data_IF_867668798350
#
_entry.id   IF_867668798350
#
_cell.length_a   1.000
_cell.length_b   1.000
_cell.length_c   1.000
_cell.angle_alpha   90.00
_cell.angle_beta   90.00
_cell.angle_gamma   90.00
#
_symmetry.space_group_name_H-M   'P 1'
#
loop_
_entity.id
_entity.type
_entity.pdbx_description
1 polymer ?
#
# COMPACT_ATOMS: atom_id res chain seq x y z
N UNK A 1 -2.74 -35.27 12.64
CA UNK A 1 -2.72 -33.98 12.10
C UNK A 1 -1.76 -33.22 12.44
N UNK A 2 -1.47 -32.36 10.83
CA UNK A 2 -0.10 -31.72 10.95
C UNK A 2 -0.45 -29.85 11.80
N UNK A 3 0.49 -29.86 12.47
CA UNK A 3 0.58 -28.66 13.11
C UNK A 3 0.23 -27.52 12.78
N UNK A 4 -0.87 -26.54 12.05
CA UNK A 4 -1.28 -25.32 11.39
C UNK A 4 -1.09 -24.46 12.69
N UNK A 5 0.62 -24.00 12.67
CA UNK A 5 1.12 -23.36 13.01
C UNK A 5 0.73 -21.87 12.10
N UNK A 6 -0.02 -21.11 12.35
CA UNK A 6 -0.15 -19.74 11.57
C UNK A 6 0.89 -18.96 11.62
N UNK A 7 2.26 -19.00 10.60
CA UNK A 7 3.09 -17.64 11.01
C UNK A 7 2.67 -16.31 10.75
N UNK A 8 3.17 -15.47 11.37
CA UNK A 8 2.88 -14.02 12.01
C UNK A 8 3.34 -13.29 10.30
N UNK A 9 3.72 -14.13 9.92
CA UNK A 9 3.55 -13.95 8.34
C UNK A 9 2.61 -13.31 7.26
N UNK A 10 1.54 -13.54 7.61
CA UNK A 10 0.08 -13.37 7.31
C UNK A 10 -0.42 -11.71 7.95
N UNK A 11 0.21 -10.92 8.78
CA UNK A 11 -0.08 -9.88 8.80
C UNK A 11 0.39 -8.61 8.48
N UNK A 12 -0.41 -7.84 7.95
CA UNK A 12 0.22 -6.38 7.05
C UNK A 12 0.47 -5.58 8.13
N UNK A 13 1.30 -4.88 8.60
CA UNK A 13 1.38 -3.77 9.85
C UNK A 13 1.75 -2.54 8.64
N UNK A 14 0.50 -1.41 9.44
CA UNK A 14 0.86 -0.47 9.01
C UNK A 14 1.19 0.61 9.46
N UNK A 15 1.51 2.12 9.68
CA UNK A 15 1.42 2.96 11.11
C UNK A 15 0.85 4.59 10.27
N UNK A 16 -0.01 5.03 10.61
CA UNK A 16 -1.21 6.07 10.37
C UNK A 16 -1.23 6.68 11.83
N UNK A 17 -0.66 7.76 11.54
CA UNK A 17 -0.50 9.13 12.41
C UNK A 17 0.31 8.39 13.74
N UNK A 18 1.06 7.68 13.54
CA UNK A 18 1.90 7.16 14.90
C UNK A 18 0.99 6.07 15.37
N UNK A 19 0.13 5.27 14.96
CA UNK A 19 -0.49 4.32 15.67
C UNK A 19 -0.21 3.06 14.97
N UNK A 20 0.22 1.79 14.96
CA UNK A 20 0.35 0.49 14.41
C UNK A 20 -0.95 0.16 14.17
N UNK A 21 -1.24 -0.04 12.93
CA UNK A 21 -2.10 -0.83 12.63
C UNK A 21 -2.02 -2.74 12.30
N UNK A 22 -2.59 -3.40 12.60
CA UNK A 22 -2.75 -4.71 12.01
C UNK A 22 -3.77 -5.23 11.59
N UNK A 23 -3.42 -5.82 9.98
CA UNK A 23 -4.44 -6.59 9.28
C UNK A 23 -4.41 -7.65 9.07
N UNK A 24 -5.36 -8.66 9.22
CA UNK A 24 -5.08 -10.00 8.87
C UNK A 24 -5.35 -9.87 7.42
N UNK A 25 -4.87 -11.52 6.91
CA UNK A 25 -5.33 -11.54 5.87
C UNK A 25 -6.27 -11.68 4.90
N UNK A 26 -6.43 -11.12 3.61
CA UNK A 26 -7.79 -10.69 3.31
C UNK A 26 -8.64 -11.68 2.85
N UNK A 27 -10.05 -11.50 2.69
CA UNK A 27 -10.53 -12.56 2.01
C UNK A 27 -10.37 -12.72 0.91
N UNK A 28 -10.51 -13.88 0.03
CA UNK A 28 -9.95 -14.18 -1.14
C UNK A 28 -10.93 -13.72 -2.38
N UNK A 29 -11.69 -13.09 -1.97
CA UNK A 29 -12.55 -12.19 -2.79
C UNK A 29 -12.19 -10.95 -2.71
N UNK A 30 -11.34 -10.50 -1.80
CA UNK A 30 -10.41 -9.19 -2.17
C UNK A 30 -9.37 -9.72 -3.29
N UNK A 31 -8.71 -10.47 -3.33
CA UNK A 31 -7.68 -10.69 -3.88
C UNK A 31 -8.08 -11.03 -6.21
N UNK A 32 -9.39 -11.39 -5.77
CA UNK A 32 -10.37 -11.11 -7.41
C UNK A 32 -10.75 -9.87 -7.83
N UNK A 33 -10.95 -9.20 -6.59
CA UNK A 33 -11.22 -7.62 -7.20
C UNK A 33 -10.14 -7.01 -7.78
N UNK A 34 -9.01 -7.40 -6.94
CA UNK A 34 -7.34 -6.45 -6.92
C UNK A 34 -7.26 -6.64 -8.08
N UNK A 35 -7.16 -8.15 -8.80
CA UNK A 35 -6.44 -8.72 -9.88
C UNK A 35 -7.10 -7.90 -11.38
N UNK A 36 -8.57 -8.17 -10.60
CA UNK A 36 -8.58 -7.33 -12.19
C UNK A 36 -8.72 -6.05 -12.08
N UNK A 37 -8.76 -4.63 -10.80
CA UNK A 37 -8.13 -3.27 -11.18
C UNK A 37 -6.91 -3.88 -11.61
N UNK A 38 -6.15 -4.49 -10.90
CA UNK A 38 -4.55 -4.08 -11.22
C UNK A 38 -4.79 -4.12 -13.17
N UNK A 39 -4.57 -5.54 -13.24
CA UNK A 39 -4.89 -5.40 -14.64
C UNK A 39 -5.39 -4.65 -15.31
N UNK A 40 -6.53 -3.50 -15.15
CA UNK A 40 -7.08 -2.99 -16.10
C UNK A 40 -6.05 -1.57 -16.09
N UNK A 41 -5.63 -1.00 -14.83
CA UNK A 41 -4.81 0.08 -14.72
C UNK A 41 -3.43 -0.74 -15.47
N UNK A 42 -2.67 -1.40 -14.97
CA UNK A 42 -1.41 -1.99 -15.55
C UNK A 42 -1.65 -1.77 -16.87
N UNK A 43 -2.98 -1.92 -18.05
CA UNK A 43 -2.73 -2.36 -19.36
C UNK A 43 -3.38 -0.55 -19.67
N UNK A 44 -4.00 0.39 -18.95
CA UNK A 44 -4.09 1.52 -18.94
C UNK A 44 -2.36 2.06 -18.91
N UNK A 45 -1.84 1.86 -18.14
CA UNK A 45 -0.56 2.64 -18.14
C UNK A 45 0.91 2.42 -18.89
N UNK A 46 0.66 1.17 -19.81
CA UNK A 46 0.98 0.60 -21.05
C UNK A 46 1.40 1.62 -21.88
N UNK A 47 2.53 2.02 -22.19
CA UNK A 47 3.54 3.28 -22.21
C UNK A 47 3.42 4.88 -22.31
N UNK A 48 3.35 4.68 -20.94
CA UNK A 48 2.96 5.95 -20.13
C UNK A 48 4.29 5.89 -19.45
N UNK A 49 4.66 7.27 -18.86
CA UNK A 49 5.83 7.12 -17.82
C UNK A 49 5.50 7.34 -16.37
N UNK A 50 4.78 6.05 -15.97
CA UNK A 50 3.82 5.60 -14.76
C UNK A 50 4.19 4.30 -14.64
N UNK A 51 4.08 4.21 -13.07
CA UNK A 51 4.84 2.68 -12.17
C UNK A 51 3.43 2.49 -11.36
N UNK A 52 3.27 1.70 -11.31
CA UNK A 52 1.98 0.95 -10.94
C UNK A 52 2.38 -0.40 -9.75
N UNK A 53 2.47 -0.29 -8.26
CA UNK A 53 2.87 -0.83 -7.30
C UNK A 53 1.65 -1.69 -6.95
N UNK A 54 1.74 -2.90 -6.61
CA UNK A 54 1.04 -3.78 -5.82
C UNK A 54 0.99 -3.31 -4.29
N UNK A 55 -0.21 -4.29 -4.31
CA UNK A 55 -0.08 -4.72 -2.12
C UNK A 55 1.32 -4.93 -1.77
N UNK A 56 1.13 -5.09 -0.54
CA UNK A 56 2.47 -5.50 0.14
C UNK A 56 3.71 -4.92 -0.19
N UNK A 57 3.57 -3.44 -0.71
CA UNK A 57 4.64 -2.98 -1.07
C UNK A 57 4.22 -1.82 0.36
N UNK A 58 5.48 -1.72 0.99
CA UNK A 58 5.70 -0.16 2.00
C UNK A 58 5.97 0.77 1.04
N UNK A 59 5.38 1.84 1.27
CA UNK A 59 5.42 2.90 1.03
C UNK A 59 5.38 4.16 2.26
N UNK A 60 6.72 5.04 2.35
CA UNK A 60 6.85 5.99 2.87
C UNK A 60 6.31 7.21 1.99
N UNK A 61 5.71 8.02 2.35
CA UNK A 61 5.18 9.19 1.82
C UNK A 61 6.15 10.41 2.31
N UNK A 62 6.67 10.44 1.77
CA UNK A 62 7.70 11.63 1.24
C UNK A 62 8.53 12.16 -0.33
N UNK A 63 8.37 13.44 -0.81
CA UNK A 63 8.86 13.76 -1.93
C UNK A 63 10.51 13.47 -1.91
N UNK A 64 10.86 12.09 -2.78
CA UNK A 64 12.36 12.27 -2.98
C UNK A 64 13.19 12.72 -3.07
N UNK A 65 13.39 14.03 -3.26
CA UNK A 65 13.94 14.88 -3.32
C UNK A 65 14.45 15.51 -1.98
N UNK A 66 13.71 15.21 -1.07
CA UNK A 66 13.73 15.76 0.10
C UNK A 66 14.75 14.39 1.21
N UNK A 67 15.73 14.68 1.96
CA UNK A 67 16.29 13.75 3.04
C UNK A 67 15.13 12.68 3.97
N UNK A 68 15.44 11.69 3.77
CA UNK A 68 14.47 10.67 4.26
C UNK A 68 14.50 10.21 5.90
N UNK A 69 14.10 10.08 6.63
CA UNK A 69 15.02 10.37 8.05
C UNK A 69 14.69 8.56 7.84
N UNK A 70 15.60 7.70 8.26
CA UNK A 70 15.74 6.11 8.77
C UNK A 70 14.49 5.69 9.66
N UNK A 71 14.00 6.80 10.76
CA UNK A 71 12.32 6.40 11.46
C UNK A 71 11.23 6.16 10.71
N UNK A 72 11.31 6.65 9.61
CA UNK A 72 10.27 6.87 8.81
C UNK A 72 9.39 6.29 8.13
N UNK A 73 11.17 5.42 7.52
CA UNK A 73 10.97 4.27 6.56
C UNK A 73 10.36 2.64 8.16
N UNK A 74 10.25 3.15 8.71
CA UNK A 74 9.84 2.06 10.18
C UNK A 74 8.46 2.14 10.48
N UNK A 75 7.81 2.86 9.53
CA UNK A 75 6.46 3.70 9.61
C UNK A 75 5.67 3.60 8.12
N UNK A 76 5.63 2.27 7.56
CA UNK A 76 5.33 2.70 6.31
C UNK A 76 3.79 2.56 6.28
N UNK A 77 3.09 3.40 5.13
CA UNK A 77 1.84 2.13 4.89
C UNK A 77 1.57 1.41 3.62
N UNK A 78 0.48 0.79 3.71
CA UNK A 78 0.96 -0.29 2.59
C UNK A 78 -0.76 -0.67 2.00
N UNK A 79 -0.82 0.83 1.24
CA UNK A 79 -2.19 0.54 0.51
C UNK A 79 -2.15 -0.85 -0.71
N UNK A 80 -3.57 -1.02 -0.61
CA UNK A 80 -4.06 -1.82 -2.08
C UNK A 80 -3.45 -2.04 -3.22
N UNK A 81 -3.08 -0.90 -3.93
CA UNK A 81 -2.48 -0.62 -4.82
C UNK A 81 -2.03 1.21 -4.70
N UNK A 82 -0.89 1.31 -5.71
CA UNK A 82 -0.79 2.87 -6.05
C UNK A 82 0.14 3.05 -6.97
N UNK A 83 0.11 4.17 -7.54
CA UNK A 83 0.33 4.86 -9.10
C UNK A 83 1.92 5.94 -8.88
N UNK A 84 2.79 5.53 -9.33
CA UNK A 84 3.58 7.42 -9.34
C UNK A 84 4.18 6.99 -10.93
N UNK A 85 3.96 8.82 -11.27
CA UNK A 85 4.54 8.62 -12.25
C UNK A 85 5.83 9.58 -12.64
N UNK A 86 6.33 9.72 -13.87
CA UNK A 86 7.57 10.79 -14.09
C UNK A 86 8.77 10.04 -13.33
N UNK A 87 8.63 8.68 -12.90
CA UNK A 87 9.94 8.27 -11.78
C UNK A 87 9.97 8.84 -10.53
N UNK A 88 9.09 9.73 -10.42
CA UNK A 88 8.90 10.10 -8.73
C UNK A 88 9.47 9.31 -8.00
N UNK A 89 9.99 8.57 -7.91
CA UNK A 89 10.15 7.78 -6.47
C UNK A 89 11.21 7.12 -6.02
N UNK A 90 12.07 6.94 -5.44
CA UNK A 90 13.22 6.39 -4.91
C UNK A 90 12.62 4.77 -3.93
N UNK A 91 13.62 3.87 -4.53
CA UNK A 91 13.80 2.50 -3.81
C UNK A 91 14.56 2.77 -2.08
N UNK A 92 13.98 2.88 -1.15
CA UNK A 92 15.05 2.78 0.26
C UNK A 92 15.27 1.16 1.23
N UNK A 93 16.05 0.19 1.03
CA UNK A 93 15.67 -0.78 1.75
C UNK A 93 14.56 -1.22 0.93
N UNK A 94 13.71 -2.09 1.65
CA UNK A 94 12.27 -2.49 1.13
C UNK A 94 11.01 -1.39 1.12
N UNK A 95 11.21 0.02 0.89
CA UNK A 95 10.20 0.75 1.06
C UNK A 95 10.75 1.29 -0.41
N UNK A 96 9.46 1.93 -0.74
CA UNK A 96 9.05 2.77 -1.84
C UNK A 96 9.20 4.35 -1.16
N UNK A 97 9.68 5.38 -1.51
CA UNK A 97 9.52 6.67 -0.99
C UNK A 97 8.84 7.34 -2.33
N UNK A 98 7.79 7.87 -1.56
CA UNK A 98 7.20 8.98 -3.13
C UNK A 98 5.98 9.34 -2.24
N UNK A 99 5.28 10.57 -3.29
CA UNK A 99 4.38 10.68 -3.24
C UNK A 99 3.41 10.06 -3.62
N UNK A 100 2.49 9.57 -4.12
CA UNK A 100 1.83 8.52 -5.52
C UNK A 100 0.56 9.40 -5.86
N UNK A 101 0.70 9.42 -7.37
CA UNK A 101 -0.33 10.33 -8.09
C UNK A 101 -1.65 9.65 -8.17
N UNK A 102 -1.86 8.16 -7.80
CA UNK A 102 -2.84 7.83 -7.43
C UNK A 102 -2.79 6.75 -6.40
N UNK A 103 -3.60 6.50 -5.77
CA UNK A 103 -3.71 5.66 -4.49
C UNK A 103 -5.37 4.61 -4.40
N UNK A 104 -5.30 3.62 -4.37
CA UNK A 104 -6.97 2.83 -4.73
C UNK A 104 -6.55 1.85 -3.23
N UNK A 105 -7.63 1.71 -2.29
CA UNK A 105 -8.25 1.08 -1.28
C UNK A 105 -9.37 0.11 -1.94
N UNK A 106 -9.25 -1.15 -1.68
CA UNK A 106 -10.52 -2.11 -1.68
C UNK A 106 -11.06 -2.22 -0.77
N UNK A 107 -12.22 -2.04 -0.51
CA UNK A 107 -12.90 -1.62 1.09
C UNK A 107 -13.94 -2.98 0.91
N UNK A 108 -13.46 -3.86 2.23
CA UNK A 108 -13.92 -4.76 2.51
C UNK A 108 -14.82 -4.39 3.66
N UNK A 109 -16.17 -5.57 3.92
CA UNK A 109 -17.23 -4.95 5.08
C UNK A 109 -16.20 -4.98 6.69
N UNK A 110 -15.41 -5.63 6.62
CA UNK A 110 -14.42 -5.57 7.92
C UNK A 110 -13.19 -4.61 7.83
N UNK A 111 -12.81 -3.81 6.67
CA UNK A 111 -11.95 -2.84 6.90
C UNK A 111 -12.65 -1.61 5.94
N UNK A 112 -14.22 -1.40 6.05
CA UNK A 112 -14.90 0.04 5.73
C UNK A 112 -14.23 1.15 6.78
N UNK A 113 -14.76 1.24 7.76
CA UNK A 113 -13.79 2.25 8.74
C UNK A 113 -12.68 2.82 8.54
N UNK A 114 -11.62 1.89 8.72
CA UNK A 114 -10.26 2.33 8.18
C UNK A 114 -10.28 3.11 6.86
N UNK A 115 -10.56 1.89 5.79
CA UNK A 115 -10.66 2.68 4.69
C UNK A 115 -11.06 3.92 4.14
N UNK A 116 -12.20 4.34 4.56
CA UNK A 116 -12.80 5.57 4.29
C UNK A 116 -12.59 6.44 5.28
N UNK A 117 -12.31 6.29 6.46
CA UNK A 117 -12.80 7.06 7.38
C UNK A 117 -11.10 7.70 7.82
N UNK A 118 -10.05 6.64 7.90
CA UNK A 118 -8.85 7.20 8.64
C UNK A 118 -7.94 7.88 7.63
N UNK A 119 -7.87 6.37 6.85
CA UNK A 119 -6.65 6.63 5.45
C UNK A 119 -7.23 7.78 4.52
N UNK A 120 -8.35 7.80 4.10
CA UNK A 120 -8.47 8.91 3.29
C UNK A 120 -8.63 10.32 3.59
N UNK A 121 -9.24 10.19 5.11
CA UNK A 121 -9.12 11.81 6.11
C UNK A 121 -8.03 12.02 6.45
N UNK A 122 -6.86 11.43 6.67
CA UNK A 122 -5.69 12.11 7.08
C UNK A 122 -4.33 11.43 6.35
N UNK A 123 -4.81 10.93 5.71
CA UNK A 123 -3.40 10.60 4.47
C UNK A 123 -3.26 11.20 2.97
N UNK A 124 -4.69 10.89 2.24
CA UNK A 124 -4.85 11.06 1.32
C UNK A 124 -6.01 12.20 0.86
N UNK A 125 -5.90 13.12 1.58
CA UNK A 125 -7.06 14.58 1.61
C UNK A 125 -6.36 15.52 1.70
#
# INVERSE_FOLDING_TARGET
>A
MPNLDYHDDNITVEWINGIKYMSPSPHPNHGVVYKKIFTRIANYLEGKSCELFPDKTDLCLANPESPVNIADLKKPLVPDLFVVCDNKFELVGNSIVAIPDFVCEIVSPSSVKMDNIIKKRTIYS
#
